data_IF_417382217285
#
_entry.id   IF_417382217285
#
_cell.length_a   1.000
_cell.length_b   1.000
_cell.length_c   1.000
_cell.angle_alpha   90.00
_cell.angle_beta   90.00
_cell.angle_gamma   90.00
#
_symmetry.space_group_name_H-M   'P 1'
#
loop_
_entity.id
_entity.type
_entity.pdbx_description
1 polymer ?
#
# COMPACT_ATOMS: atom_id res chain seq x y z
N UNK A 1 -20.11 -6.90 17.11
CA UNK A 1 -19.19 -7.86 17.51
C UNK A 1 -17.93 -6.64 17.49
N UNK A 2 -17.40 -6.39 18.99
CA UNK A 2 -16.29 -5.59 19.03
C UNK A 2 -15.01 -6.14 17.99
N UNK A 3 -14.75 -5.60 17.20
CA UNK A 3 -13.25 -6.14 16.23
C UNK A 3 -12.10 -5.74 17.79
N UNK A 4 -11.55 -6.63 17.48
CA UNK A 4 -10.28 -6.84 18.65
C UNK A 4 -9.04 -6.07 17.27
N UNK A 5 -8.37 -4.71 17.86
CA UNK A 5 -8.10 -4.04 16.65
C UNK A 5 -6.58 -4.36 16.96
N UNK A 6 -6.08 -5.17 17.96
CA UNK A 6 -4.73 -5.87 17.82
C UNK A 6 -4.99 -7.14 16.96
N UNK A 7 -6.09 -7.90 16.61
CA UNK A 7 -5.80 -8.91 15.52
C UNK A 7 -6.04 -8.60 14.32
N UNK A 8 -6.62 -7.10 14.18
CA UNK A 8 -6.67 -6.37 13.04
C UNK A 8 -5.46 -6.18 12.53
N UNK A 9 -4.51 -5.68 13.94
CA UNK A 9 -3.30 -5.08 13.01
C UNK A 9 -2.22 -5.97 12.77
N UNK A 10 -2.26 -7.06 13.04
CA UNK A 10 -1.36 -8.50 13.09
C UNK A 10 -1.75 -9.26 11.86
N UNK A 11 -3.11 -9.52 11.61
CA UNK A 11 -3.59 -9.22 10.13
C UNK A 11 -2.78 -8.60 9.17
N UNK A 12 -3.64 -7.13 9.21
CA UNK A 12 -2.80 -6.26 7.80
C UNK A 12 -1.23 -6.68 8.03
N UNK A 13 -0.70 -6.43 9.05
CA UNK A 13 0.66 -6.80 9.00
C UNK A 13 1.44 -8.13 8.15
N UNK A 14 0.98 -8.55 8.52
CA UNK A 14 0.73 -10.30 8.08
C UNK A 14 0.59 -10.21 6.85
N UNK A 15 -0.80 -9.81 5.73
CA UNK A 15 -1.19 -9.05 4.92
C UNK A 15 -0.04 -8.42 4.02
N UNK A 16 0.87 -7.32 4.31
CA UNK A 16 1.46 -6.07 3.87
C UNK A 16 3.00 -7.28 3.66
N UNK A 17 3.09 -8.27 4.29
CA UNK A 17 4.57 -8.85 4.28
C UNK A 17 4.02 -10.04 3.14
N UNK A 18 3.36 -10.34 3.21
CA UNK A 18 2.56 -11.69 2.26
C UNK A 18 2.20 -11.04 0.80
N UNK A 19 1.73 -9.70 0.67
CA UNK A 19 2.14 -8.93 -0.47
C UNK A 19 3.41 -8.76 -1.42
N UNK A 20 4.43 -8.22 -0.37
CA UNK A 20 5.33 -8.24 -0.45
C UNK A 20 6.38 -9.36 -0.96
N UNK A 21 6.33 -10.62 -0.44
CA UNK A 21 6.78 -11.76 -0.46
C UNK A 21 6.27 -12.11 -2.43
N UNK A 22 4.91 -12.02 -2.14
CA UNK A 22 3.61 -12.78 -3.61
C UNK A 22 4.62 -11.66 -4.53
N UNK A 23 4.56 -10.71 -4.60
CA UNK A 23 4.94 -9.60 -5.86
C UNK A 23 6.51 -10.07 -6.21
N UNK A 24 7.23 -10.30 -5.33
CA UNK A 24 9.18 -10.91 -6.13
C UNK A 24 9.20 -9.21 -6.23
N UNK A 25 8.87 -8.42 -5.89
CA UNK A 25 9.72 -6.73 -6.53
C UNK A 25 9.09 -5.97 -5.36
N UNK A 26 10.36 -4.89 -5.69
CA UNK A 26 10.05 -3.64 -4.25
C UNK A 26 8.31 -3.32 -4.57
N UNK A 27 7.69 -2.98 -3.50
CA UNK A 27 6.47 -2.08 -3.88
C UNK A 27 6.41 -0.74 -3.10
N UNK A 28 5.48 0.01 -3.32
CA UNK A 28 5.20 0.99 -3.00
C UNK A 28 4.42 1.46 -1.51
N UNK A 29 4.71 2.22 -0.36
CA UNK A 29 3.42 2.10 0.25
C UNK A 29 2.14 2.23 -0.60
N UNK A 30 2.05 3.39 -1.20
CA UNK A 30 0.88 3.09 -1.80
C UNK A 30 0.18 1.77 -2.86
N UNK A 31 0.83 1.16 -3.26
CA UNK A 31 0.31 0.22 -3.62
C UNK A 31 0.11 -0.93 -2.81
N UNK A 32 0.78 -0.79 -1.54
CA UNK A 32 0.33 -1.63 -0.42
C UNK A 32 -0.43 -1.24 -0.10
N UNK A 33 -1.19 -0.20 0.60
CA UNK A 33 -2.32 0.34 0.89
C UNK A 33 -3.33 -0.28 0.54
N UNK A 34 -3.34 -0.27 -0.96
CA UNK A 34 -3.97 -0.97 -1.89
C UNK A 34 -4.62 -2.66 -1.78
N UNK A 35 -3.30 -2.98 -1.15
CA UNK A 35 -3.82 -4.50 -0.76
C UNK A 35 -3.84 -5.16 0.31
N UNK A 36 -3.77 -4.09 1.54
CA UNK A 36 -3.69 -4.57 3.05
C UNK A 36 -4.33 -4.87 3.70
N UNK A 37 -6.04 -5.14 3.13
CA UNK A 37 -7.17 -5.69 3.30
C UNK A 37 -7.76 -4.79 4.36
N UNK A 38 -7.64 -3.55 4.67
CA UNK A 38 -7.89 -2.14 5.17
C UNK A 38 -9.27 -1.98 4.27
N UNK A 39 -10.65 -1.78 4.57
CA UNK A 39 -11.33 -1.16 3.22
C UNK A 39 -11.27 -0.02 2.76
N UNK A 40 -11.09 0.17 1.44
CA UNK A 40 -11.37 1.15 0.77
C UNK A 40 -12.46 2.16 0.90
N UNK A 41 -12.46 2.97 0.79
CA UNK A 41 -13.65 4.34 1.31
C UNK A 41 -13.72 5.28 -0.37
N UNK A 42 -14.92 5.64 -0.41
CA UNK A 42 -15.09 6.36 -1.44
C UNK A 42 -15.57 7.67 -1.28
N UNK A 43 -14.35 8.53 -2.18
CA UNK A 43 -14.88 9.92 -2.21
C UNK A 43 -15.17 10.49 -2.99
N UNK A 44 -16.62 11.57 -2.39
CA UNK A 44 -17.35 12.64 -3.77
C UNK A 44 -16.15 13.84 -4.26
N UNK A 45 -16.07 14.00 -5.69
CA UNK A 45 -15.13 15.00 -6.12
C UNK A 45 -16.02 15.75 -7.21
N UNK A 46 -16.43 17.33 -6.95
CA UNK A 46 -17.43 17.67 -7.01
C UNK A 46 -16.70 19.07 -7.77
N UNK A 47 -17.43 19.17 -9.01
CA UNK A 47 -16.83 20.08 -9.85
C UNK A 47 -15.16 20.16 -11.13
N UNK A 48 -15.13 18.82 -10.95
CA UNK A 48 -13.92 18.34 -11.09
C UNK A 48 -14.32 17.73 -12.75
N UNK A 49 -12.82 18.13 -13.91
CA UNK A 49 -12.79 17.43 -14.96
C UNK A 49 -12.39 15.51 -15.14
N UNK A 50 -13.99 15.15 -15.84
CA UNK A 50 -13.20 13.58 -15.94
C UNK A 50 -11.97 13.33 -16.26
N UNK A 51 -11.15 14.09 -16.71
CA UNK A 51 -9.72 13.21 -16.84
C UNK A 51 -8.93 13.50 -15.83
N UNK A 52 -9.21 14.76 -14.94
CA UNK A 52 -8.68 14.87 -13.85
C UNK A 52 -8.69 13.76 -12.51
N UNK A 53 -10.30 13.23 -12.22
CA UNK A 53 -10.61 12.32 -11.83
C UNK A 53 -10.19 11.20 -12.38
N UNK A 54 -9.97 10.90 -13.12
CA UNK A 54 -9.61 10.01 -13.27
C UNK A 54 -8.05 9.60 -13.65
N UNK A 55 -7.03 10.63 -13.41
CA UNK A 55 -5.92 10.81 -12.93
C UNK A 55 -5.40 10.38 -11.65
N UNK A 56 -6.82 11.41 -11.21
CA UNK A 56 -6.55 11.05 -9.35
C UNK A 56 -6.37 9.74 -8.73
N UNK A 57 -7.59 8.97 -9.64
CA UNK A 57 -7.94 7.51 -9.14
C UNK A 57 -6.79 6.33 -9.71
N UNK A 58 -6.07 7.27 -10.86
CA UNK A 58 -4.91 6.05 -11.47
C UNK A 58 -4.18 6.49 -9.79
N UNK A 59 -3.53 7.94 -9.90
CA UNK A 59 -2.61 8.03 -9.18
C UNK A 59 -2.95 7.28 -7.66
N UNK A 60 -3.74 6.72 -7.09
CA UNK A 60 -4.63 6.70 -6.26
C UNK A 60 -4.30 5.28 -6.16
N UNK A 61 -3.73 4.43 -6.77
CA UNK A 61 -4.65 3.28 -7.01
C UNK A 61 -6.04 2.92 -6.88
N UNK A 62 -6.92 3.64 -7.31
CA UNK A 62 -8.48 3.46 -6.60
C UNK A 62 -8.88 3.50 -8.33
N UNK A 63 -10.22 3.80 -8.26
CA UNK A 63 -11.38 3.66 -9.10
C UNK A 63 -12.50 4.39 -9.58
N UNK A 64 -13.02 5.15 -10.66
CA UNK A 64 -13.95 6.07 -10.73
C UNK A 64 -15.39 5.00 -10.62
N UNK A 65 -15.69 5.13 -9.69
CA UNK A 65 -17.31 4.08 -9.69
C UNK A 65 -18.28 4.94 -10.59
N UNK A 66 -18.53 6.16 -10.37
CA UNK A 66 -19.57 6.84 -11.01
C UNK A 66 -18.97 8.27 -11.17
N UNK A 67 -19.67 8.73 -12.58
CA UNK A 67 -19.68 10.06 -13.27
C UNK A 67 -20.67 10.84 -13.15
N UNK A 68 -21.62 11.78 -13.03
CA UNK A 68 -23.08 12.42 -13.32
C UNK A 68 -23.19 13.84 -13.02
N UNK A 69 -23.08 14.47 -13.80
CA UNK A 69 -23.74 15.24 -13.78
C UNK A 69 -22.65 16.41 -12.74
N UNK A 70 -21.27 16.28 -13.20
CA UNK A 70 -20.35 16.71 -12.74
C UNK A 70 -19.80 16.50 -11.33
N UNK A 71 -20.58 15.26 -10.76
CA UNK A 71 -20.16 15.01 -9.42
C UNK A 71 -19.66 13.60 -9.79
N UNK A 72 -18.82 12.99 -9.10
CA UNK A 72 -17.67 11.79 -9.08
C UNK A 72 -17.58 11.08 -7.65
N UNK A 73 -17.52 10.13 -8.49
CA UNK A 73 -17.64 9.17 -7.13
C UNK A 73 -16.30 8.04 -7.04
N UNK A 74 -15.42 8.30 -6.42
CA UNK A 74 -14.26 7.55 -6.65
C UNK A 74 -13.91 6.35 -5.47
N UNK A 75 -13.81 5.29 -5.41
CA UNK A 75 -12.95 4.35 -4.59
C UNK A 75 -11.76 4.30 -4.52
N UNK A 76 -11.18 5.01 -3.36
CA UNK A 76 -9.43 4.88 -3.23
C UNK A 76 -9.48 4.22 -2.81
N UNK A 77 -8.03 3.27 -2.42
CA UNK A 77 -7.58 3.00 -1.07
C UNK A 77 -6.96 3.47 0.19
N UNK A 78 -6.97 2.94 1.47
CA UNK A 78 -6.64 3.47 2.56
C UNK A 78 -5.24 4.21 2.56
N UNK A 79 -5.55 5.43 3.80
CA UNK A 79 -4.21 6.52 3.39
C UNK A 79 -2.78 5.46 3.43
N UNK A 80 -1.81 6.20 2.68
CA UNK A 80 -0.86 5.56 3.36
C UNK A 80 -0.09 5.48 4.57
N UNK A 81 -0.24 6.49 5.23
CA UNK A 81 -0.09 7.10 6.78
C UNK A 81 -0.93 5.41 7.74
N UNK A 82 -1.98 5.34 7.04
CA UNK A 82 -2.20 4.25 7.78
C UNK A 82 -2.05 2.74 7.60
N UNK A 83 -0.96 2.39 7.02
CA UNK A 83 0.08 1.33 6.68
C UNK A 83 1.04 1.65 6.70
N UNK A 84 1.67 2.68 6.50
CA UNK A 84 3.20 3.29 7.07
C UNK A 84 4.07 2.80 8.38
N UNK A 85 2.82 2.94 9.56
CA UNK A 85 3.32 2.24 11.03
C UNK A 85 3.93 0.61 10.34
N UNK A 86 3.31 0.28 10.26
CA UNK A 86 2.82 -1.29 10.34
C UNK A 86 4.22 -1.62 9.62
N UNK A 87 4.54 -1.16 8.05
CA UNK A 87 5.72 -1.23 7.29
C UNK A 87 7.25 -0.48 8.20
N UNK A 88 6.91 -0.04 9.12
CA UNK A 88 8.51 0.10 9.85
C UNK A 88 8.47 -0.53 10.97
N UNK A 89 7.53 -1.49 11.45
CA UNK A 89 7.55 -2.19 12.58
C UNK A 89 7.97 -3.80 11.61
N UNK A 90 7.58 -3.60 10.83
CA UNK A 90 8.22 -5.12 9.75
C UNK A 90 9.52 -4.87 9.56
N UNK A 91 9.72 -3.51 9.13
CA UNK A 91 11.73 -3.88 9.01
C UNK A 91 12.29 -3.44 10.24
N UNK A 92 11.54 -3.02 11.49
CA UNK A 92 12.52 -3.42 12.53
C UNK A 92 12.64 -4.60 12.94
N UNK A 93 11.28 -5.69 12.50
CA UNK A 93 11.74 -7.01 12.85
C UNK A 93 12.34 -7.38 11.72
N UNK A 94 12.87 -7.19 11.11
CA UNK A 94 14.34 -7.51 9.70
C UNK A 94 13.40 -8.63 8.60
N UNK A 95 11.71 -7.90 8.68
CA UNK A 95 10.57 -9.27 7.65
C UNK A 95 10.74 -8.30 6.34
N UNK A 96 11.18 -6.91 5.98
CA UNK A 96 11.55 -6.33 4.78
C UNK A 96 12.23 -5.28 5.08
N UNK A 97 12.71 -4.31 4.23
CA UNK A 97 13.37 -3.32 4.12
C UNK A 97 13.36 -2.29 2.61
N UNK A 98 13.65 -0.95 3.69
CA UNK A 98 13.20 0.16 2.74
C UNK A 98 14.19 0.40 1.56
N UNK A 99 13.65 0.35 0.03
CA UNK A 99 14.86 0.16 -1.23
C UNK A 99 14.64 2.34 -1.55
N UNK A 100 15.44 2.72 -2.12
CA UNK A 100 15.24 3.77 -2.68
C UNK A 100 15.04 3.48 -3.77
N UNK A 101 13.09 3.89 -4.06
CA UNK A 101 12.42 4.21 -5.27
C UNK A 101 13.25 4.77 -6.05
N UNK A 102 12.86 4.44 -7.70
CA UNK A 102 13.29 5.82 -8.54
C UNK A 102 12.32 6.65 -8.35
N UNK A 103 12.98 8.09 -7.41
CA UNK A 103 12.00 9.42 -7.54
C UNK A 103 12.63 9.82 -6.20
N UNK A 104 12.60 9.20 -4.94
CA UNK A 104 12.77 9.67 -3.90
C UNK A 104 14.18 11.07 -3.55
N UNK A 105 14.65 10.95 -4.61
CA UNK A 105 15.78 12.40 -4.90
C UNK A 105 15.46 13.70 -4.91
N UNK A 106 14.30 13.72 -5.59
CA UNK A 106 13.85 15.13 -5.68
C UNK A 106 12.94 15.81 -5.52
N UNK A 107 11.99 15.41 -4.23
CA UNK A 107 10.92 16.10 -3.47
C UNK A 107 10.57 16.57 -2.18
N UNK A 108 11.87 16.78 -1.49
CA UNK A 108 11.96 17.22 -0.12
C UNK A 108 12.33 18.85 -0.36
N UNK A 109 11.37 19.34 -0.84
CA UNK A 109 10.89 20.77 -1.00
C UNK A 109 9.78 20.66 -0.56
N UNK A 110 9.62 22.12 0.56
CA UNK A 110 8.01 22.07 1.41
C UNK A 110 6.77 21.29 1.76
N UNK A 111 6.13 21.94 2.98
CA UNK A 111 5.78 21.17 4.40
C UNK A 111 4.52 20.22 3.86
N UNK A 112 3.91 20.24 2.43
CA UNK A 112 3.09 19.15 2.18
C UNK A 112 4.01 17.73 2.00
N UNK A 113 5.29 17.95 2.26
CA UNK A 113 5.88 16.59 1.99
C UNK A 113 5.78 15.47 2.88
N UNK A 114 5.49 15.77 4.29
CA UNK A 114 5.67 15.01 5.26
C UNK A 114 4.57 13.66 4.89
N UNK A 115 3.16 13.72 4.62
CA UNK A 115 2.02 12.56 4.25
C UNK A 115 2.55 12.16 3.00
N UNK A 116 2.87 13.08 1.87
CA UNK A 116 3.23 12.62 0.49
C UNK A 116 4.66 11.28 0.87
N UNK A 117 5.28 11.59 1.48
CA UNK A 117 6.88 10.84 1.76
C UNK A 117 6.45 9.71 1.84
N UNK A 118 5.78 9.27 3.14
CA UNK A 118 5.04 7.91 2.96
C UNK A 118 4.60 7.35 1.90
N UNK A 119 4.03 7.76 1.11
CA UNK A 119 3.01 7.34 0.09
C UNK A 119 4.66 6.63 -0.97
N UNK A 120 5.72 7.55 -1.12
CA UNK A 120 6.52 6.64 -2.57
C UNK A 120 7.57 6.15 -1.38
N UNK A 121 7.92 6.10 -0.22
CA UNK A 121 8.40 5.08 0.09
C UNK A 121 8.33 3.74 -0.54
N UNK A 122 9.75 2.87 -0.65
CA UNK A 122 9.67 1.76 -1.18
C UNK A 122 10.24 0.84 -0.13
N UNK A 123 9.18 -0.36 -0.58
CA UNK A 123 9.99 -1.57 0.47
C UNK A 123 10.03 -2.95 -0.36
N UNK A 124 10.78 -3.94 0.37
CA UNK A 124 11.68 -5.01 -0.33
C UNK A 124 11.06 -6.53 0.64
N UNK A 125 10.44 -7.23 0.50
CA UNK A 125 10.46 -8.44 1.34
C UNK A 125 12.32 -8.82 1.65
N UNK A 126 12.83 -9.21 2.84
CA UNK A 126 13.88 -9.71 2.87
C UNK A 126 14.38 -11.51 3.17
N UNK A 127 13.15 -12.03 3.01
CA UNK A 127 13.18 -13.43 3.14
C UNK A 127 13.53 -14.19 1.40
N UNK A 128 14.01 -15.09 1.80
CA UNK A 128 14.28 -15.95 0.70
C UNK A 128 12.78 -16.30 -0.17
N UNK A 129 12.89 -16.29 -1.23
CA UNK A 129 11.52 -16.70 -2.13
C UNK A 129 11.00 -18.13 -2.09
N UNK A 130 12.36 -19.17 -1.39
CA UNK A 130 11.62 -20.15 -1.48
C UNK A 130 11.96 -20.20 0.24
N UNK A 131 11.29 -20.62 1.17
CA UNK A 131 11.36 -21.38 2.82
C UNK A 131 11.77 -22.79 2.36
N UNK A 132 12.97 -22.89 2.81
CA UNK A 132 14.14 -24.09 2.67
C UNK A 132 12.92 -25.46 3.11
N UNK A 133 12.58 -24.80 3.93
CA UNK A 133 11.63 -25.83 4.81
C UNK A 133 10.26 -26.56 3.86
N UNK A 134 9.90 -25.77 3.32
CA UNK A 134 8.63 -25.59 2.49
C UNK A 134 9.14 -26.59 1.00
N UNK A 135 10.02 -25.84 0.40
CA UNK A 135 10.88 -26.53 -0.52
C UNK A 135 11.43 -27.81 -0.09
N UNK A 136 11.91 -28.64 0.80
CA UNK A 136 12.04 -29.97 1.11
C UNK A 136 10.72 -30.70 1.33
N UNK A 137 9.92 -30.39 1.78
CA UNK A 137 8.89 -30.41 2.08
C UNK A 137 8.35 -30.90 0.41
N UNK A 138 8.30 -30.61 -0.35
CA UNK A 138 7.73 -30.33 -1.90
C UNK A 138 8.50 -31.68 -2.05
N UNK A 139 9.87 -31.57 -2.51
CA UNK A 139 11.12 -32.31 -2.67
C UNK A 139 11.23 -33.37 -2.25
N UNK A 140 10.49 -33.69 -1.02
CA UNK A 140 10.27 -35.10 -0.68
C UNK A 140 9.08 -36.13 -0.89
N UNK A 141 7.96 -35.17 -1.99
CA UNK A 141 6.77 -36.15 -2.07
C UNK A 141 6.94 -36.08 -3.92
#
# INVERSE_FOLDING_TARGET
MVMNVGAVVTATRDQLAAELREAGRPLSTMQLAARCGIPWHTVRLVDASCSWVQGFAEHRYGVVLDCCDGVHTVAVPPLPGLVHPLLVDLEAAGTITRVAGRGIGKQAVEGFVRQANHGWMTWRYTGLVSDPEFDAIVAGY
#
